data_IF_878062397357
#
_entry.id   IF_878062397357
#
_cell.length_a   1.000
_cell.length_b   1.000
_cell.length_c   1.000
_cell.angle_alpha   90.00
_cell.angle_beta   90.00
_cell.angle_gamma   90.00
#
_symmetry.space_group_name_H-M   'P 1'
#
loop_
_entity.id
_entity.type
_entity.pdbx_description
1 polymer ?
#
# COMPACT_ATOMS: atom_id res chain seq x y z
N UNK A 1 -9.46 4.14 5.37
CA UNK A 1 -8.36 4.11 4.55
C UNK A 1 -8.65 3.24 3.25
N UNK A 2 -8.23 3.86 2.47
CA UNK A 2 -8.01 3.01 1.12
C UNK A 2 -7.26 1.60 0.92
N UNK A 3 -7.46 0.64 1.09
CA UNK A 3 -6.82 -0.65 1.38
C UNK A 3 -7.16 -1.37 -0.46
N UNK A 4 -5.87 -1.43 -1.10
CA UNK A 4 -6.49 -2.64 -2.51
C UNK A 4 -7.55 -3.89 -1.87
N UNK A 5 -7.06 -4.40 -0.58
CA UNK A 5 -7.42 -5.61 -0.94
C UNK A 5 -8.62 -5.85 0.36
N UNK A 6 -9.90 -5.90 0.08
CA UNK A 6 -10.59 -6.29 1.03
C UNK A 6 -10.48 -7.56 2.57
N UNK A 7 -11.35 -7.49 3.29
CA UNK A 7 -11.22 -8.19 4.46
C UNK A 7 -11.47 -9.57 4.06
N UNK A 8 -11.15 -10.75 3.81
CA UNK A 8 -11.24 -11.84 3.27
C UNK A 8 -10.84 -12.89 4.76
N UNK A 9 -11.33 -13.68 4.74
CA UNK A 9 -11.03 -14.27 6.52
C UNK A 9 -9.96 -15.57 5.58
N UNK A 10 -10.33 -15.81 4.67
CA UNK A 10 -9.87 -17.51 3.77
C UNK A 10 -8.57 -16.77 3.71
N UNK A 11 -8.13 -15.77 3.02
CA UNK A 11 -7.32 -14.88 2.13
C UNK A 11 -6.52 -14.47 3.17
N UNK A 12 -6.81 -13.97 4.53
CA UNK A 12 -5.98 -13.69 5.74
C UNK A 12 -5.11 -15.11 6.36
N UNK A 13 -5.88 -16.08 6.35
CA UNK A 13 -5.88 -17.39 7.19
C UNK A 13 -4.54 -17.74 6.38
N UNK A 14 -4.45 -17.77 4.68
CA UNK A 14 -3.60 -17.96 3.76
C UNK A 14 -2.12 -17.99 4.37
N UNK A 15 -1.78 -17.07 5.54
CA UNK A 15 -0.20 -17.08 5.63
C UNK A 15 0.02 -16.17 7.37
N UNK A 16 1.11 -15.68 7.49
CA UNK A 16 1.38 -15.42 8.54
C UNK A 16 0.60 -13.78 9.03
N UNK A 17 0.55 -13.53 10.03
CA UNK A 17 -0.11 -12.00 10.28
C UNK A 17 0.44 -11.14 11.73
N UNK A 18 1.11 -10.19 11.20
CA UNK A 18 1.57 -9.03 12.33
C UNK A 18 0.70 -9.11 13.64
N UNK A 19 0.57 -9.26 14.40
CA UNK A 19 -0.47 -8.44 15.39
C UNK A 19 0.05 -7.27 16.29
N UNK A 20 -0.68 -6.21 16.65
CA UNK A 20 -0.31 -5.03 17.54
C UNK A 20 -0.86 -5.05 18.45
N UNK A 21 -0.51 -5.37 19.76
CA UNK A 21 -1.14 -5.14 21.13
C UNK A 21 -0.30 -3.98 21.90
N UNK A 22 -1.39 -3.16 22.33
CA UNK A 22 -1.35 -2.17 23.47
C UNK A 22 -2.07 -2.92 24.53
N UNK A 23 -1.70 -2.69 25.82
CA UNK A 23 -1.74 -3.36 27.09
C UNK A 23 -2.86 -4.98 26.70
N UNK A 24 -3.97 -4.72 26.90
CA UNK A 24 -4.91 -5.78 26.55
C UNK A 24 -5.31 -5.78 25.16
N UNK A 25 -5.56 -4.82 24.54
CA UNK A 25 -6.24 -4.73 23.29
C UNK A 25 -5.93 -4.64 21.87
N UNK A 26 -6.04 -5.02 21.27
CA UNK A 26 -5.60 -5.50 20.11
C UNK A 26 -5.66 -3.90 19.05
N UNK A 27 -4.57 -3.65 18.96
CA UNK A 27 -4.93 -1.95 18.43
C UNK A 27 -4.32 -2.06 16.90
N UNK A 28 -3.33 -3.28 15.87
CA UNK A 28 -3.27 -2.85 14.93
C UNK A 28 -2.55 -4.49 14.44
N UNK A 29 -2.79 -4.67 12.98
CA UNK A 29 -2.22 -6.31 12.01
C UNK A 29 -2.14 -5.95 10.64
N UNK A 30 -0.81 -6.70 10.39
CA UNK A 30 -0.76 -6.65 9.44
C UNK A 30 -0.74 -7.95 8.85
N UNK A 31 -1.08 -8.72 7.39
CA UNK A 31 -0.82 -9.95 6.91
C UNK A 31 0.30 -10.32 6.31
N UNK A 32 1.34 -10.96 6.20
CA UNK A 32 2.53 -10.80 5.54
C UNK A 32 2.88 -11.78 4.67
N UNK A 33 3.05 -11.03 3.35
CA UNK A 33 3.79 -12.24 2.43
C UNK A 33 5.16 -12.55 2.30
N UNK A 34 5.43 -13.88 2.30
CA UNK A 34 6.39 -14.50 2.81
C UNK A 34 7.32 -15.02 1.47
N UNK A 35 8.17 -15.46 1.74
CA UNK A 35 8.80 -16.46 0.45
C UNK A 35 9.19 -17.49 0.96
N UNK A 36 9.39 -18.67 1.00
CA UNK A 36 10.54 -20.11 0.89
C UNK A 36 11.98 -20.05 0.78
N UNK A 37 12.28 -19.08 0.03
CA UNK A 37 13.51 -18.78 -0.13
C UNK A 37 13.86 -17.39 0.64
N UNK A 38 13.34 -17.41 1.34
CA UNK A 38 13.13 -15.88 2.12
C UNK A 38 13.97 -14.42 1.16
N UNK A 39 14.09 -14.75 0.07
CA UNK A 39 14.30 -13.43 -0.71
C UNK A 39 13.33 -11.86 -0.55
N UNK A 40 12.08 -12.35 -0.53
CA UNK A 40 11.27 -10.61 0.51
C UNK A 40 10.24 -11.14 1.42
N UNK A 41 10.00 -10.04 2.06
CA UNK A 41 9.19 -10.12 3.32
C UNK A 41 8.41 -8.89 2.51
N UNK A 42 7.19 -9.27 2.32
CA UNK A 42 6.08 -7.71 2.69
C UNK A 42 4.75 -7.47 2.98
N UNK A 43 4.43 -6.50 3.54
CA UNK A 43 2.70 -6.30 3.74
C UNK A 43 1.54 -6.37 3.17
N UNK A 44 0.42 -6.13 3.24
CA UNK A 44 -0.13 -6.33 1.75
C UNK A 44 -1.50 -5.52 2.80
N UNK A 45 -2.52 -6.15 3.13
CA UNK A 45 -3.67 -5.91 4.14
C UNK A 45 -2.89 -5.58 5.70
N UNK A 46 -3.17 -4.16 5.95
CA UNK A 46 -3.14 -3.75 7.59
C UNK A 46 -3.83 -2.82 8.00
N UNK A 47 -4.02 -2.60 9.09
CA UNK A 47 -5.14 -2.22 9.95
C UNK A 47 -4.30 -1.82 10.89
N UNK A 48 -5.44 -0.12 11.83
CA UNK A 48 -4.99 0.10 13.40
C UNK A 48 -6.30 0.59 13.34
N UNK A 49 -6.38 0.65 14.68
CA UNK A 49 -7.28 1.64 15.47
C UNK A 49 -7.21 2.85 15.75
N UNK A 50 -7.40 4.01 14.96
CA UNK A 50 -6.73 5.11 15.58
C UNK A 50 -7.40 5.71 16.65
N UNK A 51 -8.38 5.17 17.69
CA UNK A 51 -8.95 5.44 18.46
C UNK A 51 -8.42 5.10 19.94
N UNK A 52 -8.05 3.83 19.50
CA UNK A 52 -7.35 3.09 20.70
C UNK A 52 -6.24 3.50 21.18
N UNK A 53 -5.21 4.47 19.82
CA UNK A 53 -3.75 4.40 20.04
C UNK A 53 -3.96 6.02 19.58
N UNK A 54 -2.35 6.31 20.46
CA UNK A 54 -1.84 8.42 20.40
C UNK A 54 -1.07 8.17 19.10
N UNK A 55 -0.75 7.66 18.12
CA UNK A 55 -0.27 7.55 16.87
C UNK A 55 1.32 6.53 16.68
N UNK A 56 1.75 6.60 15.83
CA UNK A 56 3.03 6.16 16.40
C UNK A 56 3.19 4.01 15.98
N UNK A 57 1.73 3.33 16.10
CA UNK A 57 1.49 2.19 15.84
C UNK A 57 1.96 1.26 14.87
N UNK A 58 1.93 2.58 13.51
CA UNK A 58 2.21 1.69 11.89
C UNK A 58 3.94 2.07 12.12
N UNK A 59 4.45 3.14 12.89
CA UNK A 59 5.61 3.03 12.80
C UNK A 59 6.19 2.21 13.71
N UNK A 60 5.57 1.66 14.45
CA UNK A 60 6.22 0.65 15.37
C UNK A 60 6.10 -0.83 14.31
N UNK A 61 5.11 -1.09 14.26
CA UNK A 61 4.55 -2.21 13.33
C UNK A 61 5.69 -2.77 12.48
N UNK A 62 6.16 -1.51 11.32
CA UNK A 62 7.02 -1.29 10.38
C UNK A 62 8.70 -1.84 10.89
N UNK A 63 8.58 -1.08 11.99
CA UNK A 63 9.91 -1.02 12.49
C UNK A 63 10.44 -2.54 13.33
N UNK A 64 9.38 -3.47 14.04
CA UNK A 64 9.69 -4.47 14.61
C UNK A 64 9.44 -5.69 13.19
N UNK A 65 8.86 -5.63 12.39
CA UNK A 65 8.52 -6.49 11.44
C UNK A 65 9.89 -6.56 10.19
N UNK A 66 10.54 -5.44 10.12
CA UNK A 66 12.05 -5.27 9.84
C UNK A 66 12.86 -5.70 10.37
N UNK A 67 12.98 -5.56 11.71
CA UNK A 67 13.85 -6.36 12.67
C UNK A 67 13.29 -8.12 12.50
N UNK A 68 11.96 -8.74 12.65
CA UNK A 68 11.75 -9.93 12.74
C UNK A 68 12.23 -10.16 11.33
N UNK A 69 12.53 -9.20 10.45
CA UNK A 69 12.60 -10.07 9.07
C UNK A 69 14.27 -10.53 8.75
N UNK A 70 14.78 -9.20 9.00
CA UNK A 70 16.14 -9.56 9.46
C UNK A 70 16.47 -10.66 10.27
N UNK A 71 15.75 -11.11 11.34
CA UNK A 71 16.15 -11.79 12.35
C UNK A 71 15.96 -13.28 11.49
N UNK A 72 14.93 -13.51 10.97
CA UNK A 72 14.93 -14.77 10.06
C UNK A 72 14.89 -14.94 8.75
N UNK A 73 16.49 -13.96 8.43
CA UNK A 73 17.09 -14.44 7.25
C UNK A 73 16.28 -13.77 5.78
N UNK A 74 15.25 -12.71 5.92
CA UNK A 74 14.71 -12.37 4.45
C UNK A 74 16.25 -11.04 4.00
N UNK A 75 15.99 -11.09 2.89
CA UNK A 75 17.11 -10.52 2.34
C UNK A 75 16.80 -9.02 1.94
N UNK A 76 15.48 -9.04 2.02
CA UNK A 76 14.37 -7.50 1.69
C UNK A 76 13.48 -7.29 2.17
N UNK A 77 13.36 -6.61 2.65
CA UNK A 77 11.63 -6.03 2.87
C UNK A 77 10.71 -4.70 1.70
N UNK A 78 9.86 -5.19 1.27
CA UNK A 78 9.01 -4.75 0.15
C UNK A 78 7.72 -3.66 1.14
N UNK A 79 8.25 -2.50 0.88
CA UNK A 79 7.10 -1.46 1.64
C UNK A 79 6.19 -0.99 0.83
N UNK A 80 6.18 -2.07 -0.16
CA UNK A 80 5.07 -1.76 -1.45
C UNK A 80 5.20 -0.53 -2.43
N UNK A 81 4.02 -0.25 -2.95
CA UNK A 81 4.67 0.88 -3.90
C UNK A 81 4.02 2.03 -3.20
N UNK A 82 4.69 3.09 -4.15
CA UNK A 82 4.01 4.57 -4.05
C UNK A 82 3.85 4.93 -5.40
N UNK A 83 2.39 5.26 -5.72
CA UNK A 83 2.11 5.11 -7.16
C UNK A 83 2.51 6.87 -7.16
N UNK A 84 2.55 7.24 -8.63
CA UNK A 84 3.06 8.81 -9.22
C UNK A 84 3.51 9.42 -8.56
N UNK A 85 4.20 8.75 -7.39
CA UNK A 85 5.86 9.42 -6.72
C UNK A 85 6.84 10.10 -7.18
N UNK A 86 7.01 10.03 -8.96
CA UNK A 86 7.89 10.18 -9.42
C UNK A 86 7.67 11.02 -10.63
N UNK A 87 6.81 11.47 -10.95
CA UNK A 87 6.12 12.07 -12.04
C UNK A 87 6.71 13.60 -12.14
N UNK A 88 6.88 14.47 -11.02
CA UNK A 88 7.83 15.56 -11.03
C UNK A 88 8.64 15.96 -12.25
N UNK A 89 9.62 14.78 -12.25
CA UNK A 89 10.68 15.17 -13.23
C UNK A 89 10.45 14.13 -14.52
N UNK A 90 9.55 14.02 -14.73
CA UNK A 90 9.27 13.08 -16.26
C UNK A 90 8.80 13.67 -17.53
N UNK A 91 9.86 13.62 -18.62
CA UNK A 91 9.55 14.44 -19.57
C UNK A 91 7.99 14.74 -20.70
N UNK A 92 7.08 13.81 -20.15
CA UNK A 92 5.63 13.65 -20.07
C UNK A 92 4.93 14.57 -19.11
N UNK A 93 5.41 15.01 -17.77
CA UNK A 93 5.05 15.54 -16.72
C UNK A 93 3.63 16.97 -17.04
N UNK A 94 3.91 17.33 -18.38
CA UNK A 94 3.41 18.22 -18.90
C UNK A 94 1.95 18.13 -19.92
N UNK A 95 1.58 16.69 -19.79
CA UNK A 95 0.69 15.97 -20.30
C UNK A 95 -0.17 14.69 -19.08
N UNK A 96 0.84 14.57 -18.79
CA UNK A 96 0.48 14.11 -17.31
C UNK A 96 -0.14 15.13 -16.45
N UNK A 97 0.21 16.43 -16.30
CA UNK A 97 0.03 17.46 -14.95
C UNK A 97 -1.51 17.68 -15.43
N UNK A 98 -1.80 17.60 -16.53
CA UNK A 98 -3.58 17.76 -16.94
C UNK A 98 -4.39 16.74 -16.58
N UNK A 99 -4.00 15.30 -17.15
CA UNK A 99 -4.48 14.27 -16.41
C UNK A 99 -4.48 13.84 -15.01
N UNK A 100 -3.53 13.98 -14.32
CA UNK A 100 -2.73 14.22 -12.98
C UNK A 100 -3.23 15.39 -12.12
N UNK A 101 -3.66 16.37 -12.69
CA UNK A 101 -4.46 17.50 -11.65
C UNK A 101 -5.90 16.82 -11.82
N UNK A 102 -6.65 16.22 -12.75
CA UNK A 102 -7.68 15.37 -12.45
C UNK A 102 -8.17 14.50 -11.97
N UNK A 103 -7.45 13.56 -11.72
CA UNK A 103 -6.88 12.63 -10.93
C UNK A 103 -6.60 12.70 -9.30
N UNK A 104 -5.63 14.22 -9.21
CA UNK A 104 -4.82 14.58 -8.43
C UNK A 104 -6.26 15.58 -7.43
N UNK A 105 -6.93 16.07 -8.30
CA UNK A 105 -7.76 16.96 -7.30
C UNK A 105 -9.03 15.86 -6.63
N UNK A 106 -9.58 14.83 -7.63
CA UNK A 106 -10.56 14.07 -7.31
C UNK A 106 -9.52 12.78 -6.63
N UNK A 107 -8.85 12.29 -6.84
CA UNK A 107 -7.74 11.36 -5.97
C UNK A 107 -7.43 11.61 -4.78
N UNK A 108 -7.01 12.77 -4.83
CA UNK A 108 -6.26 13.40 -3.28
C UNK A 108 -7.51 13.62 -2.61
N UNK A 109 -8.72 13.45 -2.53
CA UNK A 109 -9.55 13.36 -1.45
C UNK A 109 -9.98 12.05 -1.26
N UNK A 110 -9.00 10.78 -1.89
CA UNK A 110 -9.65 9.43 -1.50
C UNK A 110 -7.99 8.53 -0.89
N UNK A 111 -6.26 9.10 -1.53
CA UNK A 111 -5.34 8.88 -1.44
C UNK A 111 -4.61 9.71 -1.58
N UNK A 112 -3.76 9.90 0.22
CA UNK A 112 -2.52 11.17 -0.08
C UNK A 112 -1.32 10.15 -0.29
N UNK A 113 -0.85 10.16 -1.86
CA UNK A 113 0.07 9.36 -2.34
C UNK A 113 1.47 10.20 -1.75
N UNK A 114 1.55 11.49 -1.63
CA UNK A 114 2.79 12.10 -0.95
C UNK A 114 2.86 11.89 0.22
N UNK A 115 1.89 11.74 1.23
CA UNK A 115 2.16 11.15 2.43
C UNK A 115 2.39 9.94 2.06
N UNK A 116 2.05 9.34 1.90
CA UNK A 116 2.24 7.65 1.14
C UNK A 116 3.96 7.74 1.14
N UNK A 117 4.42 8.47 0.67
CA UNK A 117 5.80 8.69 -0.01
C UNK A 117 6.92 8.63 1.21
N UNK A 118 6.45 9.98 1.73
CA UNK A 118 7.39 10.81 2.29
C UNK A 118 7.12 9.29 3.69
N UNK A 119 5.89 8.72 4.31
CA UNK A 119 5.78 7.88 5.14
C UNK A 119 6.91 6.69 4.86
N UNK A 120 7.09 5.89 4.08
CA UNK A 120 8.18 5.37 2.95
C UNK A 120 9.56 5.33 3.47
N UNK A 121 9.83 6.92 3.02
CA UNK A 121 11.13 7.47 3.44
C UNK A 121 11.77 8.12 4.57
N UNK A 122 10.90 7.73 5.65
CA UNK A 122 11.24 7.61 6.83
C UNK A 122 12.33 6.15 6.91
N UNK A 123 12.05 5.05 6.38
CA UNK A 123 13.03 4.08 6.36
C UNK A 123 13.98 3.67 5.15
N UNK A 124 14.29 4.86 4.59
CA UNK A 124 15.14 4.78 3.62
C UNK A 124 15.43 4.11 2.92
N UNK A 125 14.01 3.40 1.78
CA UNK A 125 14.15 2.50 0.99
C UNK A 125 14.62 3.21 -0.31
N UNK A 126 15.51 2.16 -1.15
CA UNK A 126 15.87 1.42 -2.07
C UNK A 126 14.55 1.69 -3.16
N UNK A 127 14.59 3.31 -3.94
CA UNK A 127 13.46 3.17 -4.78
C UNK A 127 13.89 2.77 -6.25
N UNK A 128 13.21 1.84 -6.49
CA UNK A 128 12.54 1.17 -8.05
C UNK A 128 11.70 1.92 -8.71
N UNK A 129 11.69 2.15 -10.03
CA UNK A 129 10.54 2.26 -10.84
C UNK A 129 10.12 1.39 -11.65
N UNK A 130 8.60 1.74 -11.70
CA UNK A 130 7.67 0.55 -12.16
C UNK A 130 6.81 1.56 -13.09
N UNK A 131 6.53 0.62 -14.27
CA UNK A 131 6.03 1.16 -15.23
C UNK A 131 4.54 0.46 -15.76
N UNK A 132 3.79 1.58 -15.94
CA UNK A 132 2.68 0.68 -16.55
C UNK A 132 2.83 1.21 -18.21
N UNK A 133 3.13 -0.45 -18.23
CA UNK A 133 2.67 -0.18 -20.39
C UNK A 133 1.11 -0.43 -21.15
N UNK A 134 1.04 0.51 -21.43
CA UNK A 134 -0.05 0.66 -22.20
C UNK A 134 0.09 0.74 -23.79
N UNK A 135 -0.88 -0.05 -24.69
CA UNK A 135 -0.79 0.21 -26.18
C UNK A 135 -0.51 1.42 -26.99
N UNK A 136 -1.61 2.46 -26.42
CA UNK A 136 -1.34 3.87 -26.50
C UNK A 136 -1.81 4.52 -25.16
N UNK A 137 -1.31 5.73 -25.40
CA UNK A 137 -1.79 6.91 -24.58
C UNK A 137 -3.43 7.20 -24.06
N UNK A 138 -4.08 7.39 -25.56
CA UNK A 138 -5.80 6.89 -25.45
C UNK A 138 -6.76 6.13 -24.72
N UNK A 139 -5.83 4.82 -24.44
CA UNK A 139 -6.52 3.65 -23.72
C UNK A 139 -5.76 3.54 -22.75
N UNK A 140 -5.39 4.87 -21.74
CA UNK A 140 -4.51 4.74 -20.33
C UNK A 140 -6.23 5.38 -19.64
N UNK A 141 -6.79 6.04 -19.57
CA UNK A 141 -7.91 6.66 -18.92
C UNK A 141 -8.82 5.22 -18.62
N UNK A 142 -8.89 4.26 -19.85
CA UNK A 142 -9.43 3.18 -19.63
C UNK A 142 -9.07 1.78 -18.90
N UNK A 143 -8.07 1.79 -19.25
CA UNK A 143 -7.18 0.63 -18.25
C UNK A 143 -7.08 1.37 -16.84
N UNK A 144 -7.23 2.59 -16.48
CA UNK A 144 -6.65 3.04 -14.98
C UNK A 144 -8.76 3.43 -14.31
N UNK A 145 -9.99 3.78 -15.54
CA UNK A 145 -10.57 3.19 -14.88
C UNK A 145 -11.58 1.82 -13.99
N UNK A 146 -10.65 1.01 -15.29
CA UNK A 146 -10.88 -0.33 -15.29
C UNK A 146 -10.30 -0.80 -13.52
N UNK A 147 -9.17 -0.25 -13.45
CA UNK A 147 -8.35 -0.84 -12.41
C UNK A 147 -8.61 -0.05 -11.07
N UNK A 148 -9.37 1.63 -11.13
CA UNK A 148 -10.17 1.88 -9.90
C UNK A 148 -11.80 0.88 -9.74
N UNK A 149 -12.16 0.14 -10.23
CA UNK A 149 -13.50 -0.40 -10.54
C UNK A 149 -13.10 -1.62 -9.62
N UNK A 150 -11.84 -2.49 -10.71
CA UNK A 150 -11.71 -3.78 -10.23
C UNK A 150 -11.74 -3.34 -8.08
N UNK A 151 -10.43 -2.73 -7.72
CA UNK A 151 -10.32 -2.27 -6.49
C UNK A 151 -11.38 -1.83 -5.76
N UNK A 152 -12.25 -1.26 -6.17
CA UNK A 152 -13.78 -0.64 -5.52
C UNK A 152 -14.42 -2.22 -5.43
N UNK A 153 -14.76 -2.78 -6.25
CA UNK A 153 -16.06 -3.89 -6.20
C UNK A 153 -15.42 -4.71 -5.18
N UNK A 154 -14.21 -4.60 -4.69
CA UNK A 154 -14.01 -5.60 -3.31
C UNK A 154 -14.13 -4.84 -2.17
N UNK A 155 -14.68 -3.55 -2.21
CA UNK A 155 -14.65 -2.61 -1.18
C UNK A 155 -16.25 -2.72 -1.29
N UNK A 156 -16.82 -2.45 -1.90
CA UNK A 156 -19.13 -2.19 -2.47
C UNK A 156 -19.72 -3.35 -1.93
N UNK A 157 -18.65 -4.76 -2.43
CA UNK A 157 -19.14 -5.79 -2.63
C UNK A 157 -19.90 -6.37 -0.76
N UNK A 158 -19.31 -5.69 0.30
CA UNK A 158 -19.53 -6.06 1.33
C UNK A 158 -20.56 -5.09 2.29
N UNK A 159 -21.00 -4.14 0.96
CA UNK A 159 -22.29 -3.13 1.61
C UNK A 159 -23.70 -3.98 1.14
N UNK A 160 -23.81 -4.73 0.61
CA UNK A 160 -25.15 -5.22 0.04
C UNK A 160 -25.21 -6.89 0.67
N UNK A 161 -25.01 -7.08 1.88
CA UNK A 161 -25.23 -8.48 2.58
C UNK A 161 -25.76 -7.84 4.22
#
# INVERSE_FOLDING_TARGET
GFSVVSFDDDYLCGGPIALVHHEKNLVGFANLWTSESRQELSVDLMRYDPELTSGGVMDFLFTELLAWGQAQGYRSFNLGMAPMSGFANHPLASFWGKLGKVLYVRGNRFYNFQGLRRYKEKFNPEWQPRYLLCPSGMVLPRILTNLVTLISRGSFGALHK
#
